data_IF_244925862957
#
_entry.id   IF_244925862957
#
_cell.length_a   1.000
_cell.length_b   1.000
_cell.length_c   1.000
_cell.angle_alpha   90.00
_cell.angle_beta   90.00
_cell.angle_gamma   90.00
#
_symmetry.space_group_name_H-M   'P 1'
#
loop_
_entity.id
_entity.type
_entity.pdbx_description
1 polymer ?
#
# COMPACT_ATOMS: atom_id res chain seq x y z
N UNK A 1 10.28 -3.37 9.04
CA UNK A 1 9.09 -2.85 9.30
C UNK A 1 7.65 -3.11 8.82
N UNK A 2 6.75 -3.69 9.70
CA UNK A 2 5.59 -4.31 9.27
C UNK A 2 5.09 -3.76 7.82
N UNK A 3 4.97 -2.04 7.53
CA UNK A 3 4.48 -1.94 6.50
C UNK A 3 4.84 -2.50 5.30
N UNK A 4 6.16 -2.81 4.92
CA UNK A 4 7.40 -3.39 4.08
C UNK A 4 7.19 -4.55 3.73
N UNK A 5 6.69 -5.71 4.74
CA UNK A 5 6.32 -7.36 4.78
C UNK A 5 4.92 -6.83 3.95
N UNK A 6 3.78 -6.69 4.51
CA UNK A 6 2.62 -6.34 4.26
C UNK A 6 2.46 -6.31 2.43
N UNK A 7 3.41 -5.15 2.10
CA UNK A 7 3.48 -4.88 0.92
C UNK A 7 4.23 -6.03 0.08
N UNK A 8 5.37 -6.43 0.50
CA UNK A 8 5.64 -7.96 -0.20
C UNK A 8 4.47 -8.69 -0.30
N UNK A 9 3.79 -9.17 0.27
CA UNK A 9 3.01 -10.11 0.45
C UNK A 9 1.61 -9.60 -0.96
N UNK A 10 1.32 -8.09 -0.52
CA UNK A 10 0.57 -7.71 -1.51
C UNK A 10 0.78 -7.58 -3.64
N UNK A 11 2.30 -6.97 -3.45
CA UNK A 11 2.89 -7.50 -4.54
C UNK A 11 3.06 -9.15 -5.09
N UNK A 12 3.41 -9.98 -4.25
CA UNK A 12 3.09 -11.01 -4.51
C UNK A 12 1.80 -11.93 -4.71
N UNK A 13 0.77 -11.32 -4.67
CA UNK A 13 -0.93 -11.42 -4.95
C UNK A 13 -1.08 -10.43 -5.94
N UNK A 14 -0.20 -9.73 -6.52
CA UNK A 14 -0.72 -9.06 -7.48
C UNK A 14 -1.66 -9.46 -8.77
N UNK A 15 -0.76 -10.36 -9.22
CA UNK A 15 -1.71 -10.97 -10.11
C UNK A 15 -2.78 -11.86 -9.91
N UNK A 16 -3.43 -12.19 -8.53
CA UNK A 16 -4.36 -12.88 -8.11
C UNK A 16 -5.40 -12.02 -7.93
N UNK A 17 -5.18 -10.44 -7.71
CA UNK A 17 -5.92 -9.83 -7.52
C UNK A 17 -6.25 -8.98 -9.08
N UNK A 18 -5.59 -8.69 -9.65
CA UNK A 18 -5.69 -8.30 -10.70
C UNK A 18 -6.46 -9.82 -12.05
N UNK A 19 -5.99 -10.76 -11.39
CA UNK A 19 -6.95 -11.71 -11.92
C UNK A 19 -8.45 -11.84 -11.63
N UNK A 20 -8.80 -11.35 -11.02
CA UNK A 20 -10.21 -11.41 -10.01
C UNK A 20 -11.00 -9.55 -10.45
N UNK A 21 -10.40 -9.03 -11.12
CA UNK A 21 -10.69 -7.58 -10.66
C UNK A 21 -10.38 -6.16 -10.33
N UNK A 22 -9.01 -6.52 -9.79
CA UNK A 22 -8.63 -5.31 -8.75
C UNK A 22 -6.69 -4.97 -8.99
N UNK A 23 -7.09 -3.83 -9.33
CA UNK A 23 -5.87 -3.31 -9.54
C UNK A 23 -4.96 -2.84 -8.37
N UNK A 24 -3.76 -2.74 -7.78
CA UNK A 24 -3.77 -2.41 -6.46
C UNK A 24 -2.63 -0.96 -6.61
N UNK A 25 -3.09 0.05 -5.76
CA UNK A 25 -2.50 0.67 -5.64
C UNK A 25 -2.07 1.47 -4.08
N UNK A 26 -0.63 1.88 -3.89
CA UNK A 26 0.18 2.03 -2.76
C UNK A 26 0.07 3.37 -2.36
N UNK A 27 -0.47 3.89 -1.24
CA UNK A 27 -0.07 5.44 -0.71
C UNK A 27 0.64 5.54 0.61
N UNK A 28 1.50 6.50 0.42
CA UNK A 28 2.35 6.56 0.90
C UNK A 28 2.51 8.30 1.90
N UNK A 29 2.95 8.08 3.12
CA UNK A 29 3.06 9.53 3.60
C UNK A 29 3.74 10.55 3.53
N UNK A 30 4.64 9.81 2.68
CA UNK A 30 6.10 10.47 2.44
C UNK A 30 6.21 11.75 1.28
N UNK A 31 7.20 12.35 2.09
CA UNK A 31 7.74 13.45 0.34
C UNK A 31 8.16 12.48 -0.83
N UNK A 32 7.62 12.84 -2.03
CA UNK A 32 8.25 12.49 -2.95
C UNK A 32 9.35 12.42 -2.86
N UNK A 33 10.53 12.89 -2.85
CA UNK A 33 12.12 12.86 -2.89
C UNK A 33 12.43 11.46 -1.73
N UNK A 34 11.49 11.65 -0.37
CA UNK A 34 11.88 10.07 0.15
C UNK A 34 11.34 9.20 -0.47
N UNK A 35 10.43 9.23 -0.88
CA UNK A 35 9.36 8.06 -2.16
C UNK A 35 10.16 7.40 -2.95
N UNK A 36 11.11 8.77 -4.15
CA UNK A 36 11.81 8.05 -4.94
C UNK A 36 13.37 7.60 -4.72
N UNK A 37 13.51 8.00 -3.41
CA UNK A 37 14.84 7.38 -2.89
C UNK A 37 14.88 6.02 -2.28
N UNK A 38 13.58 5.50 -2.06
CA UNK A 38 12.99 4.35 -1.49
C UNK A 38 13.15 3.26 -2.69
N UNK A 39 12.24 4.19 -3.86
CA UNK A 39 12.24 2.98 -4.69
C UNK A 39 13.50 3.04 -5.53
N UNK A 40 14.21 4.03 -5.60
CA UNK A 40 15.72 3.83 -6.09
C UNK A 40 16.33 2.72 -5.76
N UNK A 41 16.47 2.41 -4.49
CA UNK A 41 17.14 1.22 -3.80
C UNK A 41 16.29 0.06 -3.60
N UNK A 42 15.25 0.00 -3.74
CA UNK A 42 13.73 -1.01 -3.95
C UNK A 42 13.05 -1.04 -4.55
N UNK A 43 12.93 -1.35 -6.07
CA UNK A 43 12.25 -1.12 -7.03
C UNK A 43 10.71 -2.05 -6.79
N UNK A 44 9.61 -1.97 -6.51
CA UNK A 44 8.36 -2.03 -6.77
C UNK A 44 7.62 -2.71 -7.74
N UNK A 45 6.63 -3.90 -7.89
CA UNK A 45 5.85 -4.19 -9.04
C UNK A 45 4.56 -3.63 -9.01
N UNK A 46 3.97 -2.59 -7.97
CA UNK A 46 3.33 -2.05 -7.96
C UNK A 46 3.25 -0.46 -7.77
N UNK A 47 2.27 0.42 -8.21
CA UNK A 47 2.14 2.01 -8.35
C UNK A 47 2.05 2.33 -6.77
N UNK A 48 3.01 3.20 -6.37
CA UNK A 48 2.99 4.05 -5.34
C UNK A 48 2.87 5.51 -5.82
N UNK A 49 1.98 6.15 -5.08
CA UNK A 49 1.90 7.74 -4.99
C UNK A 49 2.19 8.21 -3.46
N UNK A 50 2.56 9.40 -3.40
CA UNK A 50 2.66 9.91 -2.46
C UNK A 50 1.53 10.82 -1.74
N UNK A 51 1.35 11.24 0.06
CA UNK A 51 0.21 11.74 0.02
C UNK A 51 0.68 12.52 1.29
N UNK A 52 1.87 13.46 1.47
CA UNK A 52 2.24 14.06 2.97
C UNK A 52 1.69 15.31 3.28
N UNK A 53 0.62 15.21 3.02
CA UNK A 53 -0.28 15.74 4.27
C UNK A 53 -1.60 15.65 4.53
N UNK A 54 -1.11 14.11 3.96
CA UNK A 54 -1.92 12.69 4.63
C UNK A 54 -3.67 13.05 4.20
N UNK A 55 -3.93 13.53 3.53
CA UNK A 55 -5.27 13.86 2.91
C UNK A 55 -6.10 12.55 2.50
N UNK A 56 -5.15 11.54 2.10
CA UNK A 56 -6.39 10.26 1.86
C UNK A 56 -6.27 9.24 3.19
N UNK A 57 -5.08 9.43 3.80
CA UNK A 57 -5.04 8.98 5.59
C UNK A 57 -6.55 9.58 6.46
N UNK A 58 -6.65 10.98 6.10
CA UNK A 58 -7.80 11.47 7.04
C UNK A 58 -9.09 11.04 6.54
N UNK A 59 -9.15 11.27 4.74
CA UNK A 59 -10.64 11.24 3.99
C UNK A 59 -11.09 9.54 4.37
N UNK A 60 -9.70 8.34 4.57
CA UNK A 60 -10.40 7.15 4.98
C UNK A 60 -9.86 6.59 6.36
N UNK A 61 -10.19 7.78 7.27
CA UNK A 61 -10.49 7.42 9.03
C UNK A 61 -9.03 6.87 9.24
N UNK A 62 -7.98 7.43 8.30
CA UNK A 62 -7.02 6.67 9.11
C UNK A 62 -5.90 7.59 10.12
N UNK A 63 -6.13 7.24 11.84
CA UNK A 63 -5.77 7.88 12.71
C UNK A 63 -4.33 7.57 13.37
N UNK A 64 -4.46 7.89 14.14
CA UNK A 64 -2.46 8.32 14.62
C UNK A 64 -2.78 7.00 15.82
N UNK A 65 -1.76 6.59 16.04
CA UNK A 65 -1.48 6.02 17.83
C UNK A 65 -0.61 6.65 18.65
N UNK A 66 -0.58 6.11 19.80
CA UNK A 66 0.47 6.89 20.88
C UNK A 66 1.46 5.41 21.15
N UNK A 67 2.55 6.26 21.53
CA UNK A 67 3.60 5.57 21.66
C UNK A 67 3.51 4.04 22.46
N UNK A 68 2.72 4.15 23.56
CA UNK A 68 2.06 3.22 24.30
C UNK A 68 1.78 1.97 23.68
N UNK A 69 0.64 2.33 22.54
CA UNK A 69 0.71 0.96 21.64
C UNK A 69 1.69 0.21 21.22
N UNK A 70 2.82 0.43 21.19
CA UNK A 70 4.28 0.15 21.04
C UNK A 70 4.80 -1.35 21.72
N UNK A 71 4.56 -0.85 22.97
CA UNK A 71 4.61 -1.78 24.14
C UNK A 71 3.54 -2.75 24.43
N UNK A 72 2.30 -2.96 23.75
CA UNK A 72 1.69 -3.92 23.67
C UNK A 72 1.84 -5.30 23.84
N UNK A 73 2.21 -6.34 24.61
CA UNK A 73 2.69 -7.64 23.60
C UNK A 73 2.25 -7.81 22.41
N UNK A 74 0.78 -8.10 22.27
CA UNK A 74 0.51 -8.20 20.64
C UNK A 74 1.49 -7.61 19.84
N UNK A 75 1.65 -6.31 19.62
CA UNK A 75 2.52 -5.68 18.60
C UNK A 75 3.46 -6.34 19.01
N UNK A 76 4.46 -6.15 19.85
CA UNK A 76 6.37 -6.54 20.00
C UNK A 76 6.02 -8.01 19.32
N UNK A 77 4.94 -9.02 19.53
CA UNK A 77 4.90 -10.19 19.03
C UNK A 77 5.01 -9.79 17.48
N UNK A 78 4.15 -8.92 17.04
CA UNK A 78 3.63 -8.85 15.61
C UNK A 78 5.37 -8.29 14.58
N UNK A 79 6.20 -7.41 15.73
CA UNK A 79 7.14 -7.23 14.88
C UNK A 79 8.15 -8.46 15.26
N UNK A 80 8.32 -8.94 16.12
CA UNK A 80 9.26 -9.88 16.52
C UNK A 80 8.82 -11.17 15.06
N UNK A 81 8.04 -11.63 14.72
CA UNK A 81 7.54 -12.37 13.83
C UNK A 81 7.80 -11.56 12.60
N UNK A 82 7.65 -10.23 12.46
CA UNK A 82 8.10 -9.79 11.01
C UNK A 82 9.52 -10.07 10.77
N UNK A 83 10.15 -10.10 11.81
CA UNK A 83 11.85 -10.35 12.02
C UNK A 83 12.12 -11.81 11.24
N UNK A 84 11.39 -13.10 12.01
CA UNK A 84 11.41 -13.79 12.02
C UNK A 84 11.61 -14.12 10.89
N UNK A 85 10.58 -13.17 9.51
CA UNK A 85 10.12 -13.30 8.42
C UNK A 85 11.34 -13.01 7.08
N UNK A 86 12.61 -12.32 8.27
CA UNK A 86 13.44 -11.48 6.96
C UNK A 86 13.07 -10.36 6.78
N UNK A 87 11.81 -9.29 7.30
CA UNK A 87 11.66 -8.11 7.48
C UNK A 87 12.05 -7.34 8.21
N UNK A 88 13.51 -6.83 8.56
CA UNK A 88 14.20 -6.30 9.95
C UNK A 88 13.49 -4.86 10.00
N UNK A 89 13.78 -4.45 10.94
CA UNK A 89 13.11 -3.14 12.01
C UNK A 89 14.39 -2.18 10.84
N UNK A 90 14.05 -1.70 10.68
CA UNK A 90 14.64 -0.50 10.05
C UNK A 90 14.28 0.91 10.53
N UNK A 91 15.31 2.06 10.39
CA UNK A 91 14.99 3.10 11.10
C UNK A 91 13.89 3.56 10.10
N UNK A 92 13.45 3.99 10.71
CA UNK A 92 12.46 5.59 10.08
C UNK A 92 12.72 6.62 9.79
N UNK A 93 12.61 6.67 8.17
CA UNK A 93 13.21 8.13 7.22
C UNK A 93 13.02 9.23 8.45
N UNK A 94 13.58 10.21 8.35
CA UNK A 94 13.40 12.15 8.32
C UNK A 94 12.31 11.96 7.57
N UNK A 95 11.19 12.23 8.76
CA UNK A 95 10.23 13.00 8.58
C UNK A 95 8.83 12.02 8.78
N UNK A 96 9.18 10.71 8.40
CA UNK A 96 7.98 9.74 8.80
C UNK A 96 7.38 9.75 10.29
N UNK A 97 6.39 9.61 10.00
CA UNK A 97 5.40 9.76 11.45
C UNK A 97 5.07 8.51 11.75
N UNK A 98 6.13 7.61 12.43
CA UNK A 98 5.82 6.09 12.78
C UNK A 98 4.44 6.01 13.71
N UNK A 99 3.56 7.11 14.13
CA UNK A 99 2.66 7.01 14.95
C UNK A 99 1.34 7.14 13.78
N UNK A 100 1.31 7.24 12.69
CA UNK A 100 0.38 7.42 11.59
C UNK A 100 0.19 6.03 10.98
N UNK A 101 -1.22 5.40 11.75
CA UNK A 101 -1.24 3.65 11.26
C UNK A 101 -2.05 3.69 9.71
N UNK A 102 -1.78 2.89 9.23
CA UNK A 102 -2.49 2.50 7.71
C UNK A 102 -3.43 1.51 7.89
N UNK A 103 -4.05 1.45 6.64
CA UNK A 103 -4.77 0.49 6.29
C UNK A 103 -5.20 0.17 4.82
N UNK A 104 -6.31 -0.96 4.36
CA UNK A 104 -6.37 -1.59 3.10
C UNK A 104 -7.69 -1.25 2.77
N UNK A 105 -7.81 -1.21 1.90
CA UNK A 105 -9.10 -0.31 1.26
C UNK A 105 -9.41 -1.09 -0.17
N UNK A 106 -10.92 -1.40 -0.23
CA UNK A 106 -11.02 -1.71 -1.92
C UNK A 106 -12.22 -0.94 -2.50
N UNK A 107 -12.06 -0.36 -3.73
CA UNK A 107 -12.71 0.32 -3.83
C UNK A 107 -13.74 -0.30 -5.15
N UNK A 108 -15.05 0.00 -5.19
CA UNK A 108 -15.69 -0.18 -6.14
C UNK A 108 -15.53 0.96 -7.37
N UNK A 109 -15.86 0.01 -9.04
CA UNK A 109 -15.57 1.03 -10.01
C UNK A 109 -16.41 2.50 -9.45
N UNK A 110 -17.71 2.08 -8.86
CA UNK A 110 -18.63 3.28 -8.63
C UNK A 110 -18.35 3.88 -7.49
N UNK A 111 -16.56 4.44 -7.47
CA UNK A 111 -15.51 5.09 -5.91
C UNK A 111 -16.61 4.62 -4.92
N UNK A 112 -17.19 3.36 -4.45
CA UNK A 112 -17.58 3.25 -3.21
C UNK A 112 -16.51 2.52 -2.50
N UNK A 113 -16.06 2.69 -1.11
CA UNK A 113 -15.50 1.26 -0.14
C UNK A 113 -16.55 0.22 -0.37
N UNK A 114 -16.44 -1.01 -0.69
CA UNK A 114 -16.39 -2.38 -0.42
C UNK A 114 -15.98 -3.03 0.57
N UNK A 115 -14.48 -2.60 0.91
CA UNK A 115 -13.82 -2.86 2.32
C UNK A 115 -12.83 -2.27 2.85
N UNK A 116 -12.83 -2.49 4.32
CA UNK A 116 -12.13 -1.23 4.52
C UNK A 116 -11.52 -2.11 6.02
N UNK A 117 -10.22 -1.97 6.38
CA UNK A 117 -9.15 -2.39 7.28
C UNK A 117 -8.59 -1.29 7.40
N UNK A 118 -9.16 -0.67 8.67
CA UNK A 118 -8.45 0.30 9.66
C UNK A 118 -7.61 -0.44 10.65
N UNK A 119 -6.40 -0.18 10.52
CA UNK A 119 -5.35 -0.97 11.62
C UNK A 119 -5.51 -0.21 12.43
N UNK A 120 -5.42 -0.86 13.54
CA UNK A 120 -6.17 -0.89 15.14
C UNK A 120 -4.38 -0.28 15.67
N UNK A 121 -3.22 -0.86 14.81
CA UNK A 121 -1.73 -0.93 15.41
C UNK A 121 -0.60 -1.12 14.01
N UNK A 122 0.21 -0.76 14.74
CA UNK A 122 1.30 -0.66 13.32
C UNK A 122 1.50 -2.14 12.35
N UNK A 123 1.10 -3.13 13.31
CA UNK A 123 1.62 -4.16 13.02
C UNK A 123 -0.29 -4.87 12.66
N UNK A 124 -1.02 -4.67 12.96
CA UNK A 124 -2.54 -5.31 12.52
C UNK A 124 -2.59 -4.72 10.66
N UNK A 125 -2.61 -5.82 9.68
CA UNK A 125 -2.94 -5.98 8.84
C UNK A 125 -3.94 -7.36 8.19
N UNK A 126 -4.86 -7.06 7.31
CA UNK A 126 -5.43 -8.06 7.11
C UNK A 126 -4.56 -8.75 6.13
N UNK A 127 -4.88 -10.46 6.12
CA UNK A 127 -4.28 -11.13 5.19
C UNK A 127 -4.81 -11.13 3.98
N UNK A 128 -3.65 -11.31 3.30
CA UNK A 128 -4.09 -11.07 1.56
C UNK A 128 -5.11 -12.03 1.24
N UNK A 129 -5.36 -13.48 1.27
CA UNK A 129 -6.32 -13.65 1.44
C UNK A 129 -7.54 -13.46 1.56
N UNK A 130 -8.04 -12.34 3.00
CA UNK A 130 -8.94 -11.68 2.89
C UNK A 130 -8.90 -11.05 1.70
N UNK A 131 -8.40 -9.88 1.71
CA UNK A 131 -8.63 -9.14 0.46
C UNK A 131 -8.95 -9.92 -0.78
N UNK A 132 -8.29 -10.69 -1.31
CA UNK A 132 -9.00 -11.40 -2.16
C UNK A 132 -10.18 -11.90 -2.09
N UNK A 133 -10.58 -12.80 -0.50
CA UNK A 133 -12.16 -13.18 -0.57
C UNK A 133 -13.00 -11.48 -0.64
N UNK A 134 -12.65 -10.63 -0.49
CA UNK A 134 -13.74 -9.91 -0.46
C UNK A 134 -13.52 -8.75 -1.55
N UNK A 135 -13.39 -9.77 -2.58
CA UNK A 135 -13.64 -8.72 -3.94
C UNK A 135 -14.59 -9.73 -4.95
N UNK A 136 -15.88 -8.75 -5.38
CA UNK A 136 -16.41 -8.96 -5.99
C UNK A 136 -16.11 -9.91 -7.18
N UNK A 137 -17.26 -10.94 -7.77
CA UNK A 137 -16.91 -11.52 -8.72
C UNK A 137 -16.67 -11.15 -10.21
N UNK A 138 -16.44 -9.52 -10.31
CA UNK A 138 -16.76 -8.66 -11.65
C UNK A 138 -15.06 -8.68 -11.89
N UNK A 139 -14.91 -8.93 -13.44
CA UNK A 139 -13.68 -8.57 -14.31
C UNK A 139 -12.75 -7.24 -13.77
N UNK A 140 -11.73 -7.43 -13.99
CA UNK A 140 -10.88 -6.16 -13.57
C UNK A 140 -10.83 -4.94 -14.49
N UNK A 141 -10.57 -4.28 -13.95
CA UNK A 141 -9.94 -2.69 -14.40
C UNK A 141 -8.59 -2.76 -15.07
N UNK A 142 -8.82 -3.05 -16.50
CA UNK A 142 -6.91 -3.06 -17.03
C UNK A 142 -6.28 -2.06 -16.20
N UNK A 143 -4.93 -2.27 -15.97
CA UNK A 143 -3.73 -1.09 -15.60
C UNK A 143 -3.56 -0.30 -17.10
N UNK A 144 -4.64 0.24 -17.87
CA UNK A 144 -4.47 1.33 -18.96
C UNK A 144 -3.23 2.43 -17.93
N UNK A 145 -2.15 2.51 -18.88
CA UNK A 145 -1.20 3.60 -18.59
C UNK A 145 -1.89 4.94 -18.18
N UNK A 146 -0.84 5.47 -16.94
CA UNK A 146 -1.54 6.79 -16.35
C UNK A 146 -1.92 7.97 -16.83
N UNK A 147 -2.64 8.75 -17.00
CA UNK A 147 -3.52 9.62 -18.06
C UNK A 147 -1.94 10.67 -18.29
N UNK A 148 -1.55 10.97 -17.70
CA UNK A 148 -0.14 11.95 -18.00
C UNK A 148 0.84 11.26 -18.31
N UNK A 149 1.20 9.90 -18.93
CA UNK A 149 2.37 9.38 -19.77
C UNK A 149 2.46 9.81 -21.04
N UNK A 150 3.47 10.83 -21.50
CA UNK A 150 3.78 10.92 -22.92
C UNK A 150 2.94 10.46 -23.88
N UNK A 151 2.11 10.91 -24.25
CA UNK A 151 2.30 10.14 -26.14
C UNK A 151 3.65 9.76 -27.07
N UNK A 152 3.59 8.62 -26.84
CA UNK A 152 5.18 8.22 -27.80
C UNK A 152 4.32 7.99 -29.36
N UNK A 153 4.19 9.12 -29.83
CA UNK A 153 3.88 9.35 -31.10
C UNK A 153 4.74 8.21 -32.10
N UNK A 154 4.48 7.10 -32.37
CA UNK A 154 4.96 5.82 -33.04
C UNK A 154 5.15 7.06 -34.80
N UNK A 155 6.33 6.03 -35.42
CA UNK A 155 7.25 6.83 -36.50
C UNK A 155 5.56 7.24 -37.49
N UNK A 156 5.61 8.14 -37.72
CA UNK A 156 4.87 8.72 -39.57
C UNK A 156 4.88 7.59 -40.15
N UNK A 157 4.07 6.61 -40.42
CA UNK A 157 4.03 6.18 -41.74
C UNK A 157 3.96 6.84 -43.08
N UNK A 158 5.35 7.37 -43.54
CA UNK A 158 5.39 7.62 -44.86
C UNK A 158 5.10 6.90 -45.78
N UNK A 159 4.49 7.57 -47.31
CA UNK A 159 3.91 6.99 -48.09
C UNK A 159 5.30 5.89 -48.61
#
# INVERSE_FOLDING_TARGET
MPCNAHLGEVETARDRLAARGCSVLVVAQAEPEVLKRYLSRQARSVPIVCDPTRGAYAAFGLGRTTWLTFFKPAVLWGYFRGMLRGYGVKKPYVGEDVLQLGGDFILSRDRHVIFAHRSADPTDRPAVADLIAALPSVPPIPHDRPPDAPRVDGPARGE
#
